data_IF_721184334036
#
_entry.id   IF_721184334036
#
_cell.length_a   1.000
_cell.length_b   1.000
_cell.length_c   1.000
_cell.angle_alpha   90.00
_cell.angle_beta   90.00
_cell.angle_gamma   90.00
#
_symmetry.space_group_name_H-M   'P 1'
#
loop_
_entity.id
_entity.type
_entity.pdbx_description
1 polymer ?
#
# COMPACT_ATOMS: atom_id res chain seq x y z
N UNK A 1 23.36 -46.03 17.28
CA UNK A 1 22.76 -47.06 16.68
C UNK A 1 21.12 -47.16 17.45
N UNK A 2 20.89 -46.58 18.37
CA UNK A 2 19.33 -46.84 18.95
C UNK A 2 18.17 -45.21 18.62
N UNK A 3 18.73 -44.54 18.03
CA UNK A 3 17.88 -43.36 17.95
C UNK A 3 17.29 -43.17 16.73
N UNK A 4 18.01 -43.94 15.05
CA UNK A 4 17.50 -44.08 13.85
C UNK A 4 16.86 -45.21 14.16
N UNK A 5 16.80 -46.33 15.06
CA UNK A 5 15.51 -47.00 15.10
C UNK A 5 14.47 -47.01 15.81
N UNK A 6 14.73 -46.30 16.52
CA UNK A 6 13.48 -45.51 17.18
C UNK A 6 11.94 -44.74 16.38
N UNK A 7 13.12 -44.12 15.25
CA UNK A 7 12.51 -42.85 14.52
C UNK A 7 11.87 -43.76 13.64
N UNK A 8 12.34 -44.98 13.34
CA UNK A 8 11.65 -46.01 12.26
C UNK A 8 10.82 -46.66 12.88
N UNK A 9 11.11 -47.22 14.01
CA UNK A 9 9.30 -47.57 14.33
C UNK A 9 8.70 -46.71 14.82
N UNK A 10 8.38 -45.30 15.17
CA UNK A 10 8.09 -44.31 15.28
C UNK A 10 6.90 -44.16 13.56
N UNK A 11 7.87 -43.90 12.44
CA UNK A 11 7.62 -43.69 11.29
C UNK A 11 6.63 -45.13 11.05
N UNK A 12 6.86 -46.23 10.99
CA UNK A 12 6.09 -47.63 10.70
C UNK A 12 4.83 -47.91 11.40
N UNK A 13 4.54 -47.14 12.88
CA UNK A 13 3.26 -47.02 13.68
C UNK A 13 2.80 -45.99 12.68
N UNK A 14 2.99 -44.94 12.19
CA UNK A 14 2.11 -43.81 11.80
C UNK A 14 1.56 -44.12 10.67
N UNK A 15 2.29 -45.17 9.77
CA UNK A 15 1.99 -45.42 8.29
C UNK A 15 1.07 -46.79 8.74
N UNK A 16 1.14 -47.43 9.72
CA UNK A 16 -0.03 -48.64 9.99
C UNK A 16 -0.91 -48.14 10.77
N UNK A 17 -1.17 -46.86 11.26
CA UNK A 17 -2.84 -46.19 11.95
C UNK A 17 -2.73 -45.37 10.77
N UNK A 18 -2.45 -44.98 9.14
CA UNK A 18 -2.88 -44.36 8.56
C UNK A 18 -2.94 -42.52 9.34
N UNK A 19 -2.06 -42.40 9.94
CA UNK A 19 -1.66 -41.07 10.86
C UNK A 19 -0.79 -39.99 9.30
N UNK A 20 -1.08 -38.63 9.56
CA UNK A 20 -0.35 -37.67 9.22
C UNK A 20 -0.02 -37.13 10.34
N UNK A 21 1.33 -36.78 10.27
CA UNK A 21 2.06 -35.91 10.81
C UNK A 21 2.26 -34.01 10.49
N UNK A 22 1.62 -33.19 11.68
CA UNK A 22 1.32 -32.24 11.01
C UNK A 22 2.39 -31.27 11.77
N UNK A 23 3.48 -30.74 11.15
CA UNK A 23 4.78 -29.99 11.35
C UNK A 23 5.04 -29.11 9.79
N UNK A 24 5.24 -27.98 10.44
CA UNK A 24 5.67 -27.08 9.80
C UNK A 24 6.82 -26.83 10.02
N UNK A 25 7.82 -26.90 8.86
CA UNK A 25 9.33 -26.54 9.09
C UNK A 25 9.64 -25.60 9.29
N UNK A 26 8.97 -24.27 9.03
CA UNK A 26 9.86 -22.68 9.46
C UNK A 26 9.01 -22.40 10.70
N UNK A 27 8.24 -22.94 11.50
CA UNK A 27 7.66 -22.66 12.59
C UNK A 27 9.05 -22.30 13.48
N UNK A 28 8.56 -22.15 15.12
CA UNK A 28 9.47 -22.16 15.87
C UNK A 28 9.35 -24.12 16.63
N UNK A 29 10.74 -24.12 17.23
CA UNK A 29 10.83 -25.27 17.59
C UNK A 29 9.75 -25.59 19.07
N UNK A 30 9.20 -26.49 19.28
CA UNK A 30 8.63 -27.01 20.12
C UNK A 30 9.20 -26.83 21.91
N UNK A 31 10.68 -27.20 21.44
CA UNK A 31 11.48 -27.24 22.66
C UNK A 31 12.77 -26.48 22.38
N UNK A 32 12.98 -25.38 23.28
CA UNK A 32 14.37 -24.59 23.59
C UNK A 32 15.13 -25.07 24.55
N UNK A 33 15.84 -25.73 24.52
CA UNK A 33 17.15 -26.24 25.56
C UNK A 33 17.93 -24.52 26.16
N UNK A 34 17.51 -24.77 27.27
CA UNK A 34 18.27 -24.03 27.95
C UNK A 34 19.99 -23.62 28.21
N UNK A 35 20.64 -25.08 28.22
CA UNK A 35 21.93 -25.28 28.04
C UNK A 35 22.80 -25.36 26.67
N UNK A 36 21.89 -25.79 25.57
CA UNK A 36 22.06 -25.68 24.42
C UNK A 36 21.61 -24.05 23.61
N UNK A 37 20.74 -23.64 24.45
CA UNK A 37 20.28 -21.81 23.23
C UNK A 37 19.85 -22.38 21.84
N UNK A 38 19.37 -23.80 21.73
CA UNK A 38 18.56 -24.30 20.25
C UNK A 38 17.68 -24.87 20.83
N UNK A 39 16.45 -24.76 19.43
CA UNK A 39 15.26 -24.94 18.95
C UNK A 39 15.44 -26.43 18.37
N UNK A 40 14.34 -27.44 18.86
CA UNK A 40 13.88 -28.77 18.61
C UNK A 40 12.55 -28.98 18.56
N UNK A 41 12.23 -29.94 18.17
CA UNK A 41 10.88 -30.24 17.61
C UNK A 41 10.35 -31.82 18.21
N UNK A 42 10.93 -31.97 19.65
CA UNK A 42 10.11 -33.51 20.39
C UNK A 42 8.69 -33.61 20.54
N UNK A 43 7.94 -32.46 20.42
CA UNK A 43 6.20 -32.90 20.41
C UNK A 43 5.94 -32.46 19.22
N UNK A 44 5.53 -34.04 18.57
CA UNK A 44 4.86 -34.41 17.46
C UNK A 44 3.20 -34.45 17.35
N UNK A 45 2.71 -34.01 16.22
CA UNK A 45 1.24 -33.84 16.40
C UNK A 45 0.42 -34.71 15.16
N UNK A 46 0.05 -35.26 15.47
CA UNK A 46 -0.55 -36.29 14.72
C UNK A 46 -2.12 -36.53 14.81
N UNK A 47 -2.58 -36.34 13.53
CA UNK A 47 -3.88 -36.29 12.84
C UNK A 47 -4.56 -37.42 12.03
N UNK A 48 -5.83 -37.90 12.35
CA UNK A 48 -5.98 -39.10 11.66
C UNK A 48 -6.23 -38.96 10.16
N UNK A 49 -6.59 -39.44 9.07
CA UNK A 49 -7.14 -39.41 7.46
C UNK A 49 -8.38 -39.65 7.23
N UNK A 50 -8.95 -39.24 6.21
CA UNK A 50 -10.56 -39.15 6.33
C UNK A 50 -10.18 -40.02 5.25
N UNK A 51 -11.67 -40.87 4.86
CA UNK A 51 -12.28 -42.07 3.80
C UNK A 51 -11.17 -41.67 2.59
N UNK A 52 -10.98 -40.06 1.95
CA UNK A 52 -10.21 -39.85 1.23
C UNK A 52 -8.79 -40.03 0.90
N UNK A 53 -7.79 -40.32 2.21
CA UNK A 53 -6.66 -40.49 2.13
C UNK A 53 -6.26 -39.31 2.79
N UNK A 54 -6.91 -37.94 2.53
CA UNK A 54 -6.82 -36.73 3.28
C UNK A 54 -6.46 -36.19 4.56
N UNK A 55 -5.59 -35.55 5.48
CA UNK A 55 -5.80 -35.32 7.00
C UNK A 55 -6.97 -34.93 7.48
N UNK A 56 -7.50 -34.66 8.40
CA UNK A 56 -8.68 -34.02 8.73
C UNK A 56 -8.23 -32.25 8.93
N UNK A 57 -8.74 -31.39 8.17
CA UNK A 57 -8.38 -29.95 8.18
C UNK A 57 -8.28 -29.86 9.71
N UNK A 58 -6.78 -29.36 10.25
CA UNK A 58 -6.21 -28.65 11.40
C UNK A 58 -5.23 -28.05 11.13
N UNK A 59 -4.95 -26.98 12.10
CA UNK A 59 -4.10 -25.99 11.92
C UNK A 59 -3.08 -26.08 13.11
N UNK A 60 -1.53 -26.13 13.36
CA UNK A 60 -1.13 -26.48 14.43
C UNK A 60 -0.02 -24.69 14.82
N UNK A 61 -0.16 -24.40 15.84
CA UNK A 61 0.62 -23.40 15.91
C UNK A 61 1.12 -23.45 17.66
N UNK A 62 2.80 -23.16 16.50
CA UNK A 62 3.76 -23.19 18.18
C UNK A 62 3.67 -21.85 19.29
N UNK A 63 3.09 -21.98 20.37
CA UNK A 63 3.11 -20.73 21.08
C UNK A 63 4.58 -20.45 21.38
N UNK A 64 4.46 -19.14 21.99
CA UNK A 64 5.70 -18.34 22.75
C UNK A 64 6.68 -19.19 23.81
N UNK A 65 7.40 -18.86 24.11
CA UNK A 65 8.02 -19.40 25.41
C UNK A 65 7.48 -19.13 26.69
N UNK A 66 7.35 -20.78 27.33
CA UNK A 66 6.01 -20.18 28.36
C UNK A 66 6.79 -20.56 30.08
N UNK A 67 6.40 -19.25 30.82
CA UNK A 67 7.04 -19.74 31.91
C UNK A 67 7.81 -21.43 32.71
N UNK A 68 9.03 -21.11 32.77
CA UNK A 68 9.50 -22.47 33.96
C UNK A 68 9.80 -23.76 33.22
N UNK A 69 9.11 -23.80 32.07
CA UNK A 69 9.11 -24.61 30.95
C UNK A 69 10.28 -24.27 29.82
N UNK A 70 10.86 -25.43 29.48
CA UNK A 70 11.46 -25.36 28.14
C UNK A 70 10.78 -25.72 26.89
N UNK A 71 9.61 -26.27 27.07
CA UNK A 71 8.89 -26.50 25.95
C UNK A 71 7.88 -25.76 26.08
N UNK A 72 7.81 -24.88 24.69
CA UNK A 72 6.67 -24.50 24.04
C UNK A 72 5.22 -25.24 23.77
N UNK A 73 4.66 -24.28 24.30
CA UNK A 73 2.28 -24.71 24.18
C UNK A 73 2.49 -24.96 23.00
N UNK A 74 1.85 -26.04 22.44
CA UNK A 74 1.02 -26.02 20.83
C UNK A 74 -0.18 -26.22 21.01
N UNK A 75 -0.82 -24.99 20.23
CA UNK A 75 -2.58 -24.66 20.00
C UNK A 75 -2.79 -25.39 18.98
N UNK A 76 -3.45 -26.34 18.52
CA UNK A 76 -3.89 -27.23 17.63
C UNK A 76 -5.47 -26.75 17.42
N UNK A 77 -5.97 -26.17 16.54
CA UNK A 77 -7.47 -26.02 15.96
C UNK A 77 -7.72 -27.24 15.21
N UNK A 78 -8.88 -27.98 15.52
CA UNK A 78 -9.76 -28.95 14.87
C UNK A 78 -11.00 -28.45 14.39
N UNK A 79 -10.66 -29.22 12.88
CA UNK A 79 -12.16 -28.50 11.75
C UNK A 79 -11.52 -27.50 11.03
N UNK A 80 -12.77 -26.83 10.30
CA UNK A 80 -12.69 -25.59 9.65
C UNK A 80 -13.29 -24.56 10.23
N UNK A 81 -12.31 -24.02 10.38
CA UNK A 81 -12.60 -22.23 10.68
C UNK A 81 -12.71 -21.17 10.13
N UNK A 82 -13.67 -20.91 9.62
CA UNK A 82 -13.67 -19.91 8.76
C UNK A 82 -13.28 -18.77 9.57
N UNK A 83 -12.25 -17.96 8.72
CA UNK A 83 -11.44 -16.61 9.58
C UNK A 83 -12.61 -15.61 9.31
N UNK A 84 -12.96 -14.81 10.35
CA UNK A 84 -12.69 -13.48 10.14
C UNK A 84 -12.24 -12.69 10.67
N UNK A 85 -12.62 -11.85 9.49
CA UNK A 85 -11.57 -10.57 9.17
C UNK A 85 -12.12 -9.23 9.44
N UNK A 86 -11.18 -8.49 10.07
CA UNK A 86 -11.65 -7.05 11.09
C UNK A 86 -11.11 -6.39 9.90
N UNK A 87 -11.94 -5.50 9.83
CA UNK A 87 -11.65 -4.06 8.84
C UNK A 87 -10.74 -3.06 9.04
N UNK A 88 -10.32 -2.17 8.65
CA UNK A 88 -9.63 -0.68 8.47
C UNK A 88 -11.10 -0.04 9.63
N UNK A 89 -10.96 1.02 10.65
CA UNK A 89 -11.97 1.50 11.10
C UNK A 89 -12.05 2.89 10.71
N UNK A 90 -12.42 2.93 9.49
CA UNK A 90 -12.44 4.16 8.63
C UNK A 90 -14.14 4.16 8.16
N UNK A 91 -15.24 4.97 8.23
CA UNK A 91 -16.01 4.98 7.62
C UNK A 91 -16.06 5.42 6.13
N UNK A 92 -16.63 4.84 5.34
CA UNK A 92 -16.71 5.34 3.75
C UNK A 92 -17.79 4.72 3.33
N UNK A 93 -17.97 5.69 2.13
CA UNK A 93 -19.74 6.04 1.09
C UNK A 93 -19.53 4.59 0.98
N UNK A 94 -20.76 3.98 1.07
CA UNK A 94 -21.48 3.21 0.42
C UNK A 94 -22.59 3.36 -0.80
N UNK A 95 -21.98 3.46 -1.61
CA UNK A 95 -22.31 4.01 -3.16
C UNK A 95 -23.47 2.65 -4.01
N UNK A 96 -23.29 1.36 -3.14
CA UNK A 96 -24.38 0.80 -3.64
C UNK A 96 -25.46 0.83 -3.02
N UNK A 97 -25.35 1.20 -1.62
CA UNK A 97 -26.64 1.40 -0.99
C UNK A 97 -27.31 3.13 -1.08
N UNK A 98 -26.97 3.31 -2.10
CA UNK A 98 -27.37 5.09 -2.32
C UNK A 98 -28.77 5.20 -2.71
N UNK A 99 -29.47 6.07 -2.45
CA UNK A 99 -30.26 6.64 -2.95
C UNK A 99 -30.07 7.52 -3.66
N UNK A 100 -30.27 6.76 -5.02
CA UNK A 100 -29.76 7.91 -5.86
C UNK A 100 -30.70 8.77 -6.30
N UNK A 101 -31.92 7.95 -6.55
CA UNK A 101 -33.31 9.09 -6.68
C UNK A 101 -32.88 10.55 -5.71
N UNK A 102 -33.65 10.03 -4.69
CA UNK A 102 -34.31 10.98 -3.55
C UNK A 102 -32.23 12.14 -3.07
N UNK A 103 -31.24 11.47 -3.52
CA UNK A 103 -30.34 12.41 -4.21
C UNK A 103 -30.35 13.13 -4.87
N UNK A 104 -30.72 12.84 -6.53
CA UNK A 104 -31.07 13.39 -7.33
C UNK A 104 -32.03 15.13 -7.35
N UNK A 105 -33.34 14.40 -6.56
CA UNK A 105 -34.45 15.54 -6.46
C UNK A 105 -33.81 16.32 -5.20
N UNK A 106 -33.43 16.05 -3.98
CA UNK A 106 -32.48 16.95 -3.08
C UNK A 106 -31.91 17.95 -3.53
N UNK A 107 -30.91 17.32 -4.74
CA UNK A 107 -29.85 18.20 -5.33
C UNK A 107 -30.51 19.37 -6.36
N UNK A 108 -31.35 18.84 -7.05
CA UNK A 108 -32.03 19.88 -8.10
C UNK A 108 -33.02 20.73 -7.16
N UNK A 109 -33.55 20.47 -6.04
CA UNK A 109 -34.72 21.23 -5.29
C UNK A 109 -33.40 22.19 -4.66
N UNK A 110 -32.46 22.05 -4.42
CA UNK A 110 -31.45 22.73 -3.43
C UNK A 110 -30.63 23.49 -4.85
N UNK A 111 -29.96 23.67 -6.18
CA UNK A 111 -29.07 24.40 -6.53
C UNK A 111 -29.99 25.11 -6.81
N UNK A 112 -31.41 25.48 -7.03
CA UNK A 112 -32.31 26.60 -7.71
C UNK A 112 -31.59 27.60 -7.03
N UNK A 113 -31.57 27.79 -5.36
CA UNK A 113 -31.62 28.33 -4.69
C UNK A 113 -29.68 29.33 -4.53
N UNK A 114 -28.86 28.76 -5.25
CA UNK A 114 -27.24 28.94 -6.20
C UNK A 114 -27.05 29.54 -7.16
N UNK A 115 -26.93 31.05 -7.41
CA UNK A 115 -26.54 31.64 -8.31
C UNK A 115 -25.08 31.21 -9.16
N UNK A 116 -24.76 30.74 -10.21
CA UNK A 116 -24.04 30.13 -10.72
C UNK A 116 -22.72 31.36 -10.99
N UNK A 117 -22.01 31.64 -9.79
CA UNK A 117 -21.03 32.55 -9.51
C UNK A 117 -19.76 32.04 -8.39
N UNK A 118 -18.89 32.41 -9.04
CA UNK A 118 -17.48 31.71 -8.39
C UNK A 118 -17.38 31.16 -7.02
N UNK A 119 -17.65 32.75 -6.72
CA UNK A 119 -18.03 33.57 -4.94
C UNK A 119 -18.56 32.11 -4.01
N UNK A 120 -19.36 31.26 -4.96
CA UNK A 120 -20.70 30.39 -4.28
C UNK A 120 -20.40 29.31 -4.57
N UNK A 121 -18.75 28.50 -4.95
CA UNK A 121 -18.21 27.82 -5.39
C UNK A 121 -18.30 26.82 -4.01
N UNK A 122 -17.93 27.14 -2.65
CA UNK A 122 -17.84 27.05 -1.41
C UNK A 122 -19.29 26.52 -1.11
N UNK A 123 -20.30 26.93 -1.41
CA UNK A 123 -21.56 27.04 -1.14
C UNK A 123 -22.36 25.61 -1.60
N UNK A 124 -21.65 25.77 -2.88
CA UNK A 124 -22.26 24.44 -4.09
C UNK A 124 -21.54 23.24 -3.27
N UNK A 125 -19.85 23.38 -2.85
CA UNK A 125 -19.50 21.81 -1.95
C UNK A 125 -20.06 21.70 -1.08
N UNK A 126 -20.37 22.20 -0.61
CA UNK A 126 -20.94 22.31 1.27
C UNK A 126 -22.41 21.50 1.05
N UNK A 127 -23.23 22.20 0.12
CA UNK A 127 -24.02 21.64 -0.49
C UNK A 127 -24.35 20.20 -0.67
N UNK A 128 -23.63 19.78 -1.65
CA UNK A 128 -23.30 18.61 -2.58
C UNK A 128 -22.91 17.49 -1.28
N UNK A 129 -21.76 18.01 -0.37
CA UNK A 129 -21.80 17.32 0.39
C UNK A 129 -22.55 17.06 1.24
N UNK A 130 -23.68 17.97 1.98
CA UNK A 130 -25.14 17.65 2.84
C UNK A 130 -25.90 16.75 2.33
N UNK A 131 -26.29 16.52 0.87
CA UNK A 131 -27.28 15.65 0.40
C UNK A 131 -26.94 14.64 0.23
N UNK A 132 -25.22 14.67 0.04
CA UNK A 132 -24.61 12.95 0.00
C UNK A 132 -24.98 12.75 1.47
N UNK A 133 -24.04 13.46 2.80
CA UNK A 133 -24.38 12.74 3.77
C UNK A 133 -25.89 11.93 4.27
N UNK A 134 -26.81 12.38 3.41
CA UNK A 134 -28.54 12.29 3.91
C UNK A 134 -28.91 10.96 3.14
N UNK A 135 -28.40 11.02 2.05
CA UNK A 135 -28.72 10.21 0.98
C UNK A 135 -27.85 8.49 0.51
N UNK A 136 -26.47 9.05 1.22
CA UNK A 136 -25.32 7.96 1.02
C UNK A 136 -24.93 7.60 2.63
N UNK A 137 -25.17 5.90 2.85
CA UNK A 137 -24.93 5.70 3.91
C UNK A 137 -23.61 5.46 4.29
N UNK A 138 -23.11 6.19 5.24
CA UNK A 138 -21.81 6.33 5.45
C UNK A 138 -21.12 5.66 6.56
N UNK A 139 -20.03 4.55 6.83
CA UNK A 139 -20.09 3.66 7.82
C UNK A 139 -18.92 2.51 7.35
N UNK A 140 -18.57 1.58 8.52
CA UNK A 140 -17.49 0.55 7.99
C UNK A 140 -18.26 -0.63 8.47
N UNK A 141 -17.88 -1.68 8.56
CA UNK A 141 -18.39 -2.91 8.72
C UNK A 141 -17.18 -3.45 9.83
N UNK A 142 -17.32 -4.13 11.31
CA UNK A 142 -16.08 -4.13 12.04
C UNK A 142 -15.39 -5.45 11.63
N UNK A 143 -16.37 -6.56 11.78
CA UNK A 143 -15.88 -8.15 11.34
C UNK A 143 -16.53 -8.03 10.19
N UNK A 144 -16.50 -9.39 8.91
CA UNK A 144 -16.86 -9.60 8.00
C UNK A 144 -16.29 -11.31 7.65
N UNK A 145 -16.77 -11.76 6.82
CA UNK A 145 -16.06 -12.75 6.29
C UNK A 145 -16.32 -12.79 4.63
N UNK A 146 -15.48 -12.62 4.30
CA UNK A 146 -14.91 -12.70 2.73
C UNK A 146 -15.78 -13.66 2.07
N UNK A 147 -16.89 -12.98 1.40
CA UNK A 147 -17.52 -14.26 0.62
C UNK A 147 -19.14 -14.50 0.78
N UNK A 148 -19.24 -14.00 2.10
CA UNK A 148 -20.60 -14.28 2.94
C UNK A 148 -21.51 -13.64 2.18
N UNK A 149 -22.68 -14.20 1.29
CA UNK A 149 -23.76 -14.05 0.72
C UNK A 149 -25.13 -14.44 0.92
N UNK A 150 -26.17 -14.09 0.84
CA UNK A 150 -27.44 -14.24 1.61
C UNK A 150 -27.64 -15.94 1.75
N UNK A 151 -27.16 -16.77 0.46
CA UNK A 151 -27.31 -17.69 0.59
C UNK A 151 -26.21 -18.57 1.76
N UNK A 152 -25.20 -18.28 2.05
CA UNK A 152 -24.37 -18.70 3.08
C UNK A 152 -25.00 -17.92 4.37
N UNK A 153 -25.68 -17.42 4.45
CA UNK A 153 -26.33 -16.82 5.90
C UNK A 153 -27.73 -18.29 5.82
N UNK A 154 -28.53 -18.16 5.00
CA UNK A 154 -29.76 -19.15 4.98
C UNK A 154 -28.95 -20.41 4.88
N UNK A 155 -27.99 -20.94 4.66
CA UNK A 155 -27.59 -22.55 4.77
C UNK A 155 -27.10 -22.51 6.73
N UNK A 156 -26.48 -21.27 6.42
CA UNK A 156 -25.85 -21.32 8.06
C UNK A 156 -26.56 -21.38 9.05
N UNK A 157 -28.23 -20.91 9.06
CA UNK A 157 -29.13 -21.37 9.59
C UNK A 157 -29.86 -22.35 9.79
N UNK A 158 -29.52 -22.98 8.68
CA UNK A 158 -30.35 -24.20 8.36
C UNK A 158 -29.18 -25.42 9.04
N UNK A 159 -28.06 -24.89 9.34
CA UNK A 159 -26.94 -25.69 9.72
C UNK A 159 -27.31 -26.07 11.12
N UNK A 160 -27.34 -24.24 11.67
CA UNK A 160 -27.72 -24.62 13.51
C UNK A 160 -28.72 -25.31 14.08
N UNK A 161 -29.57 -25.45 12.83
CA UNK A 161 -30.97 -25.79 13.31
C UNK A 161 -31.14 -27.49 13.36
N UNK A 162 -30.51 -27.74 11.92
CA UNK A 162 -30.06 -29.48 11.88
C UNK A 162 -29.29 -29.94 11.96
N UNK A 163 -27.91 -29.25 12.43
CA UNK A 163 -26.47 -29.85 12.66
C UNK A 163 -25.72 -31.03 11.47
N UNK A 164 -26.62 -30.57 10.18
CA UNK A 164 -26.09 -31.86 8.76
C UNK A 164 -24.83 -30.95 8.29
N UNK A 165 -24.06 -32.12 8.51
CA UNK A 165 -22.44 -32.28 7.78
C UNK A 165 -23.07 -32.18 6.19
N UNK A 166 -23.46 -32.49 5.61
CA UNK A 166 -23.68 -32.08 4.29
C UNK A 166 -24.36 -30.33 3.65
N UNK A 167 -24.83 -29.90 5.16
CA UNK A 167 -25.46 -28.58 4.91
C UNK A 167 -24.33 -27.89 5.22
N UNK A 168 -22.97 -28.31 6.11
CA UNK A 168 -21.86 -27.41 6.37
C UNK A 168 -20.95 -27.59 4.81
N UNK A 169 -20.97 -28.89 4.34
CA UNK A 169 -20.23 -28.74 3.01
C UNK A 169 -20.58 -27.75 1.88
N UNK A 170 -21.99 -27.77 1.82
CA UNK A 170 -22.68 -27.05 1.07
C UNK A 170 -22.32 -25.56 1.54
N UNK A 171 -22.40 -25.20 2.57
CA UNK A 171 -21.90 -23.81 2.89
C UNK A 171 -20.42 -23.48 2.43
N UNK A 172 -19.40 -24.45 2.80
CA UNK A 172 -17.88 -23.89 2.20
C UNK A 172 -17.68 -23.75 0.97
N UNK A 173 -18.68 -24.86 0.05
CA UNK A 173 -18.77 -24.68 -1.22
C UNK A 173 -19.44 -23.37 -2.13
N UNK A 174 -20.03 -22.62 -1.17
CA UNK A 174 -20.56 -21.59 -1.46
C UNK A 174 -19.83 -20.25 -1.45
N UNK A 175 -19.15 -20.51 0.09
CA UNK A 175 -18.04 -19.28 -0.08
C UNK A 175 -16.79 -19.97 -1.16
N UNK A 176 -16.65 -20.71 -1.36
CA UNK A 176 -15.17 -21.11 -1.82
C UNK A 176 -15.36 -20.55 -3.67
N UNK A 177 -16.68 -20.67 -3.94
CA UNK A 177 -17.37 -20.31 -5.41
C UNK A 177 -17.46 -18.87 -5.22
N UNK A 178 -18.50 -18.37 -4.22
CA UNK A 178 -18.09 -16.73 -4.05
C UNK A 178 -16.45 -16.17 -4.17
N UNK A 179 -15.42 -16.62 -3.31
CA UNK A 179 -14.33 -16.20 -3.45
C UNK A 179 -13.46 -16.10 -4.87
N UNK A 180 -13.91 -17.16 -5.55
CA UNK A 180 -13.12 -17.85 -6.74
C UNK A 180 -13.48 -16.77 -7.99
N UNK A 181 -15.08 -16.98 -8.08
CA UNK A 181 -15.28 -15.71 -8.33
C UNK A 181 -15.05 -14.50 -8.22
N UNK A 182 -14.45 -13.91 -7.25
CA UNK A 182 -14.51 -12.73 -6.80
C UNK A 182 -12.87 -12.52 -7.23
N UNK A 183 -12.05 -13.27 -7.23
CA UNK A 183 -10.45 -13.63 -7.28
C UNK A 183 -10.61 -13.39 -9.12
N UNK A 184 -11.82 -14.28 -9.61
CA UNK A 184 -11.76 -14.40 -11.11
C UNK A 184 -12.02 -12.97 -11.52
N UNK A 185 -12.91 -12.25 -11.62
CA UNK A 185 -13.05 -10.95 -11.42
C UNK A 185 -12.02 -9.66 -11.66
N UNK A 186 -11.57 -9.80 -10.30
CA UNK A 186 -10.54 -8.99 -9.76
C UNK A 186 -9.26 -9.28 -10.64
N UNK A 187 -9.05 -10.38 -11.27
CA UNK A 187 -8.22 -10.52 -12.05
C UNK A 187 -8.46 -10.03 -13.27
N UNK A 188 -9.48 -10.27 -14.21
CA UNK A 188 -10.03 -9.84 -15.07
C UNK A 188 -9.97 -8.32 -15.32
N UNK A 189 -10.31 -7.70 -14.19
CA UNK A 189 -10.28 -5.89 -14.62
C UNK A 189 -9.20 -5.44 -14.14
N UNK A 190 -8.20 -6.50 -13.74
CA UNK A 190 -6.71 -6.20 -13.45
C UNK A 190 -5.52 -5.49 -14.39
N UNK A 191 -5.39 -4.66 -14.84
CA UNK A 191 -4.83 -3.86 -15.92
C UNK A 191 -3.31 -3.31 -15.53
N UNK A 192 -2.13 -3.82 -15.58
CA UNK A 192 -1.29 -3.07 -15.40
C UNK A 192 -0.93 -1.58 -16.12
N UNK A 193 -1.38 -1.33 -16.56
CA UNK A 193 -1.19 0.15 -17.22
C UNK A 193 -2.26 1.24 -16.05
N UNK A 194 -3.24 0.51 -16.06
CA UNK A 194 -4.22 1.86 -15.44
C UNK A 194 -3.81 1.60 -13.74
N UNK A 195 -3.97 0.21 -13.32
CA UNK A 195 -3.94 -0.30 -11.81
C UNK A 195 -2.81 -0.84 -11.18
N UNK A 196 -1.24 -1.09 -12.05
CA UNK A 196 -0.15 -0.94 -11.65
C UNK A 196 0.06 -1.17 -10.10
N UNK A 197 -0.15 -0.55 -9.40
CA UNK A 197 0.25 -0.47 -7.69
C UNK A 197 -0.63 -1.35 -7.37
N UNK A 198 -1.98 -1.85 -7.74
CA UNK A 198 -2.77 -2.55 -7.03
C UNK A 198 -2.11 -4.40 -7.32
N UNK A 199 -1.86 -4.33 -8.59
CA UNK A 199 -0.86 -5.49 -9.50
C UNK A 199 0.08 -5.67 -8.72
N UNK A 200 0.98 -4.86 -8.39
CA UNK A 200 2.23 -5.12 -7.42
C UNK A 200 1.97 -5.03 -6.49
N UNK A 201 1.18 -4.89 -5.55
CA UNK A 201 0.56 -4.98 -4.12
C UNK A 201 0.21 -6.46 -4.09
N UNK A 202 -0.92 -7.41 -4.97
CA UNK A 202 -1.72 -8.09 -4.65
C UNK A 202 -0.04 -9.19 -5.33
N UNK A 203 0.91 -9.27 -6.04
CA UNK A 203 1.71 -9.99 -6.45
C UNK A 203 2.89 -9.93 -5.29
N UNK A 204 3.26 -8.98 -4.24
CA UNK A 204 4.02 -9.59 -3.42
C UNK A 204 3.29 -9.95 -2.26
N UNK A 205 1.80 -9.76 -2.34
CA UNK A 205 0.79 -10.78 -1.55
C UNK A 205 0.90 -11.98 -1.36
N UNK A 206 0.80 -12.57 -2.78
CA UNK A 206 0.62 -13.79 -3.16
C UNK A 206 2.11 -14.92 -3.20
N UNK A 207 3.63 -13.76 -3.22
CA UNK A 207 4.76 -14.60 -2.07
C UNK A 207 4.74 -15.02 -1.15
N UNK A 208 4.90 -16.25 -0.96
CA UNK A 208 5.31 -16.18 -0.03
C UNK A 208 6.47 -16.21 1.19
N UNK A 209 7.44 -15.65 0.73
CA UNK A 209 8.55 -15.07 0.72
C UNK A 209 8.58 -13.90 1.73
N UNK A 210 6.90 -13.30 1.38
CA UNK A 210 6.94 -11.87 1.50
C UNK A 210 6.98 -11.48 3.64
N UNK A 211 8.17 -11.74 4.02
CA UNK A 211 8.21 -11.45 5.56
C UNK A 211 8.18 -10.03 5.24
N UNK A 212 6.53 -9.47 5.85
CA UNK A 212 6.72 -7.82 5.93
C UNK A 212 7.13 -7.67 7.34
N UNK A 213 8.40 -7.21 7.81
CA UNK A 213 8.78 -7.02 8.95
C UNK A 213 7.83 -5.48 9.12
N UNK A 214 7.33 -5.72 9.97
CA UNK A 214 6.38 -4.37 10.42
C UNK A 214 7.56 -3.39 11.00
N UNK A 215 8.15 -2.14 10.06
CA UNK A 215 8.86 -1.64 10.87
C UNK A 215 8.37 -1.12 11.67
N UNK A 216 8.43 -1.13 13.05
CA UNK A 216 8.33 -0.05 14.15
C UNK A 216 9.13 0.78 13.81
N UNK A 217 9.28 1.57 13.58
CA UNK A 217 10.16 2.75 13.17
C UNK A 217 9.90 3.48 14.60
N UNK A 218 10.99 2.59 15.48
CA UNK A 218 11.47 3.59 16.54
C UNK A 218 11.86 5.15 16.15
N UNK A 219 11.54 6.45 16.53
CA UNK A 219 11.17 7.00 16.00
C UNK A 219 12.80 8.10 17.11
N UNK A 220 13.83 7.87 16.37
CA UNK A 220 14.95 8.23 16.69
C UNK A 220 15.41 9.82 16.92
N UNK A 221 15.25 10.76 17.90
CA UNK A 221 15.38 12.16 17.41
C UNK A 221 16.44 12.53 16.39
N UNK A 222 17.10 11.78 15.65
CA UNK A 222 18.01 11.74 14.65
C UNK A 222 17.79 11.60 13.38
N UNK A 223 16.23 10.91 13.29
CA UNK A 223 15.73 10.04 12.31
C UNK A 223 15.01 11.10 11.65
N UNK A 224 14.82 12.38 12.18
CA UNK A 224 13.83 13.29 11.75
C UNK A 224 14.15 13.79 10.33
N UNK A 225 14.04 13.17 8.98
CA UNK A 225 13.78 14.01 7.85
C UNK A 225 14.17 12.58 6.76
N UNK A 226 14.39 11.07 7.35
CA UNK A 226 15.15 10.01 6.52
C UNK A 226 13.48 9.57 6.45
N UNK A 227 13.01 9.42 7.31
CA UNK A 227 11.31 8.78 6.88
C UNK A 227 10.46 9.20 5.28
N UNK A 228 10.80 8.00 4.99
CA UNK A 228 10.03 8.36 3.60
C UNK A 228 7.94 9.22 3.57
N UNK A 229 7.51 9.15 4.82
CA UNK A 229 6.48 10.17 4.92
C UNK A 229 6.81 11.84 4.84
N UNK A 230 7.88 11.63 5.57
CA UNK A 230 8.52 13.30 6.40
C UNK A 230 9.34 13.93 4.58
N UNK A 231 10.16 12.81 3.64
CA UNK A 231 10.78 13.32 2.21
C UNK A 231 9.69 13.32 1.64
N UNK A 232 8.41 12.59 1.75
CA UNK A 232 7.31 12.79 0.81
C UNK A 232 6.35 14.16 0.95
N UNK A 233 6.12 14.42 2.19
CA UNK A 233 5.67 15.59 3.02
C UNK A 233 6.28 16.97 2.40
N UNK A 234 7.77 16.88 2.63
CA UNK A 234 9.19 18.02 2.29
C UNK A 234 8.76 18.21 0.74
N UNK A 235 8.71 16.74 -0.32
CA UNK A 235 8.45 17.00 -1.68
C UNK A 235 7.57 17.35 -1.67
N UNK A 236 6.49 17.54 -1.33
CA UNK A 236 5.30 18.09 -1.45
C UNK A 236 5.02 19.24 -1.02
N UNK A 237 5.59 19.53 -0.33
CA UNK A 237 5.79 21.25 0.38
C UNK A 237 6.83 21.74 -0.54
N UNK A 238 7.56 21.07 -1.01
CA UNK A 238 8.67 22.17 -2.09
C UNK A 238 7.84 22.33 -3.45
N UNK A 239 6.94 21.51 -3.93
CA UNK A 239 6.44 21.28 -5.02
C UNK A 239 5.01 22.79 -5.11
N UNK A 240 4.80 22.60 -3.80
CA UNK A 240 3.13 23.43 -3.47
C UNK A 240 3.80 24.55 -3.32
N UNK A 241 5.41 24.45 -2.08
CA UNK A 241 5.64 26.01 -2.28
C UNK A 241 6.53 27.11 -3.78
N UNK A 242 6.89 26.13 -4.61
CA UNK A 242 6.56 26.58 -6.00
C UNK A 242 5.69 26.86 -6.58
N UNK A 243 4.17 26.30 -6.63
CA UNK A 243 2.91 26.48 -6.52
C UNK A 243 2.83 27.69 -6.13
N UNK A 244 2.65 27.87 -5.04
CA UNK A 244 2.01 29.57 -3.78
C UNK A 244 2.98 30.52 -4.40
N UNK A 245 4.42 30.51 -4.56
CA UNK A 245 5.26 31.30 -5.07
C UNK A 245 4.90 31.95 -5.94
N UNK A 246 4.58 30.70 -7.13
CA UNK A 246 4.20 31.19 -8.79
C UNK A 246 2.98 31.41 -8.81
N UNK A 247 2.02 31.38 -7.99
CA UNK A 247 0.68 31.78 -7.83
C UNK A 247 0.23 33.26 -7.93
N UNK A 248 0.66 34.34 -7.63
CA UNK A 248 0.61 35.76 -7.70
C UNK A 248 1.08 35.85 -9.00
N UNK A 249 1.55 35.26 -9.64
CA UNK A 249 2.77 35.36 -11.04
C UNK A 249 1.77 35.06 -12.23
N UNK A 250 0.62 33.90 -11.89
CA UNK A 250 -0.11 33.22 -12.84
C UNK A 250 -1.40 33.38 -12.79
N UNK A 251 -1.90 34.54 -11.69
CA UNK A 251 -3.35 35.55 -11.92
C UNK A 251 -3.33 36.53 -12.77
N UNK A 252 -1.53 36.61 -13.24
CA UNK A 252 -1.74 38.27 -14.04
C UNK A 252 -0.94 37.72 -15.19
N UNK A 253 -1.42 37.66 -16.42
CA UNK A 253 -1.15 36.77 -17.92
C UNK A 253 -0.80 35.53 -17.96
N UNK A 254 -0.27 34.87 -18.96
CA UNK A 254 0.05 33.43 -19.48
C UNK A 254 1.77 33.74 -19.02
N UNK A 255 2.49 33.35 -18.63
CA UNK A 255 3.99 33.59 -17.90
C UNK A 255 4.15 32.97 -19.81
N UNK A 256 5.54 33.68 -19.90
CA UNK A 256 6.28 33.39 -21.25
C UNK A 256 6.41 31.84 -20.87
N UNK A 257 6.11 30.98 -21.63
CA UNK A 257 6.36 29.42 -22.15
C UNK A 257 5.78 28.79 -21.15
N UNK A 258 4.30 28.84 -21.02
CA UNK A 258 3.61 27.71 -20.73
C UNK A 258 2.67 27.38 -21.64
N UNK A 259 3.15 27.37 -22.95
CA UNK A 259 2.68 26.38 -23.28
C UNK A 259 3.94 25.93 -24.13
N UNK A 260 4.91 25.56 -23.02
CA UNK A 260 6.17 24.23 -23.49
C UNK A 260 5.66 23.07 -22.97
N UNK A 261 6.22 21.68 -23.24
CA UNK A 261 6.17 20.88 -22.93
C UNK A 261 6.30 20.54 -21.58
N UNK A 262 5.97 19.60 -20.53
CA UNK A 262 6.51 19.80 -19.05
C UNK A 262 7.61 19.83 -18.51
N UNK A 263 8.27 18.50 -19.25
CA UNK A 263 9.33 18.72 -19.17
C UNK A 263 10.51 19.96 -19.39
N UNK A 264 10.59 20.65 -20.25
CA UNK A 264 11.13 22.44 -20.66
C UNK A 264 10.64 23.27 -19.55
N UNK A 265 9.35 23.46 -19.61
CA UNK A 265 8.17 24.00 -18.53
C UNK A 265 8.79 23.91 -17.09
N UNK A 266 9.07 22.68 -16.56
CA UNK A 266 9.29 22.16 -14.94
C UNK A 266 10.96 22.74 -15.31
N UNK A 267 11.50 22.44 -16.45
CA UNK A 267 13.23 22.88 -15.78
C UNK A 267 13.43 24.51 -15.68
N UNK A 268 12.49 25.21 -16.40
CA UNK A 268 12.78 26.43 -17.02
C UNK A 268 12.28 27.25 -15.52
N UNK A 269 11.65 26.87 -15.00
CA UNK A 269 10.49 27.30 -13.68
C UNK A 269 11.87 26.61 -12.35
N UNK A 270 12.17 25.51 -12.75
CA UNK A 270 13.25 25.10 -11.57
C UNK A 270 14.63 26.11 -11.63
N UNK A 271 14.63 26.33 -12.43
CA UNK A 271 15.99 27.96 -12.75
C UNK A 271 15.46 28.75 -12.09
N UNK A 272 13.90 29.94 -12.46
CA UNK A 272 13.72 30.83 -12.47
C UNK A 272 13.70 30.77 -10.75
N UNK A 273 12.95 29.32 -10.29
CA UNK A 273 12.61 30.12 -8.77
C UNK A 273 14.14 29.49 -8.14
N UNK A 274 15.09 28.59 -8.71
CA UNK A 274 16.34 28.66 -7.98
C UNK A 274 16.48 27.25 -7.45
N UNK A 275 15.69 26.54 -6.37
CA UNK A 275 15.10 25.33 -5.67
C UNK A 275 14.84 24.02 -7.27
N UNK A 276 16.20 23.94 -7.55
CA UNK A 276 16.35 22.59 -8.67
C UNK A 276 17.49 21.67 -8.23
N UNK A 277 17.22 20.73 -8.85
CA UNK A 277 18.75 19.51 -9.60
C UNK A 277 20.01 20.37 -9.57
N UNK A 278 20.42 21.24 -8.53
CA UNK A 278 21.44 22.34 -9.00
C UNK A 278 22.94 21.26 -8.04
N UNK A 279 23.99 21.44 -8.38
CA UNK A 279 25.41 20.94 -7.54
C UNK A 279 25.17 21.49 -6.59
N UNK A 280 24.70 22.50 -6.00
CA UNK A 280 24.45 23.42 -4.70
C UNK A 280 23.28 22.55 -3.66
N UNK A 281 22.35 21.65 -4.21
CA UNK A 281 21.47 21.26 -3.95
C UNK A 281 21.50 19.71 -2.99
N UNK A 282 22.40 18.87 -4.51
CA UNK A 282 22.76 17.69 -4.22
C UNK A 282 23.39 17.43 -3.30
N UNK A 283 24.45 18.22 -3.17
CA UNK A 283 25.48 18.37 -1.93
C UNK A 283 24.70 17.89 -0.63
N UNK A 284 23.38 19.22 -0.64
CA UNK A 284 22.95 19.59 0.59
C UNK A 284 22.49 18.00 0.90
N UNK A 285 22.01 17.45 -0.23
CA UNK A 285 21.36 16.12 0.21
C UNK A 285 22.15 14.70 0.32
N UNK A 286 23.32 14.97 -0.04
CA UNK A 286 23.97 13.97 0.17
C UNK A 286 24.78 13.05 -0.97
N UNK A 287 24.08 13.70 -1.81
CA UNK A 287 24.15 12.85 -3.06
C UNK A 287 25.19 13.66 -4.42
N UNK A 288 25.97 13.95 -3.85
CA UNK A 288 27.13 14.53 -4.76
C UNK A 288 28.25 14.71 -3.55
N UNK A 289 29.47 14.57 -3.59
CA UNK A 289 30.51 14.90 -2.90
C UNK A 289 30.91 16.24 -2.82
N UNK A 290 30.72 17.04 -3.52
CA UNK A 290 30.75 18.21 -3.84
C UNK A 290 29.67 19.67 -4.19
N UNK A 291 29.74 20.87 -3.68
CA UNK A 291 28.26 21.76 -4.48
C UNK A 291 29.32 22.68 -5.58
N UNK A 292 30.27 21.93 -5.93
CA UNK A 292 30.63 22.77 -7.27
C UNK A 292 30.40 22.52 -8.33
N UNK A 293 30.44 23.16 -9.44
CA UNK A 293 30.22 22.90 -10.75
C UNK A 293 32.02 22.60 -11.87
N UNK A 294 31.70 22.14 -12.81
CA UNK A 294 32.70 21.49 -13.38
C UNK A 294 33.51 22.76 -14.06
N UNK A 295 33.45 23.96 -14.14
CA UNK A 295 33.86 25.26 -14.69
C UNK A 295 34.41 26.07 -13.28
N UNK A 296 34.65 25.21 -12.03
CA UNK A 296 35.33 25.62 -11.15
C UNK A 296 34.99 26.77 -10.12
N UNK A 297 33.23 26.96 -10.48
CA UNK A 297 32.83 27.57 -9.53
C UNK A 297 32.59 26.99 -8.40
N UNK A 298 32.22 27.58 -7.13
CA UNK A 298 32.43 27.12 -5.63
C UNK A 298 30.96 26.68 -5.63
N UNK A 299 29.67 27.11 -5.82
CA UNK A 299 28.82 26.34 -5.73
C UNK A 299 27.66 26.66 -6.87
N UNK A 300 27.75 25.28 -7.23
CA UNK A 300 26.59 25.15 -8.41
C UNK A 300 25.35 25.96 -7.99
N UNK A 301 24.41 27.01 -8.57
CA UNK A 301 23.68 27.96 -8.41
C UNK A 301 22.24 27.57 -9.56
N UNK A 302 20.99 27.91 -9.68
CA UNK A 302 21.11 28.53 -10.94
C UNK A 302 21.10 29.51 -11.35
N UNK A 303 21.64 30.70 -10.68
CA UNK A 303 22.05 32.10 -11.26
C UNK A 303 23.72 31.94 -12.05
N UNK A 304 24.01 30.87 -11.13
CA UNK A 304 25.50 31.06 -11.60
C UNK A 304 25.52 30.04 -12.91
N UNK A 305 24.54 28.95 -12.98
CA UNK A 305 24.53 28.29 -13.87
C UNK A 305 24.39 29.35 -15.58
N UNK A 306 23.05 29.76 -15.14
CA UNK A 306 22.78 31.41 -16.19
C UNK A 306 23.49 31.66 -16.67
N UNK A 307 24.18 32.53 -15.42
CA UNK A 307 24.69 34.34 -15.74
C UNK A 307 26.36 33.92 -16.09
N UNK A 308 27.62 33.56 -15.00
CA UNK A 308 28.35 32.93 -14.70
C UNK A 308 29.25 32.38 -15.23
N UNK A 309 28.50 30.74 -15.57
CA UNK A 309 29.48 29.55 -16.12
C UNK A 309 30.16 29.59 -17.35
N UNK A 310 31.12 29.56 -17.34
CA UNK A 310 31.80 29.59 -18.59
C UNK A 310 31.21 28.46 -19.28
N UNK A 311 30.69 27.33 -19.04
CA UNK A 311 30.71 26.30 -20.03
C UNK A 311 28.93 26.66 -20.19
N UNK A 312 28.47 26.95 -19.37
CA UNK A 312 26.72 26.61 -19.96
C UNK A 312 25.56 27.79 -19.67
N UNK A 313 26.78 29.05 -19.08
CA UNK A 313 26.10 30.31 -19.27
C UNK A 313 24.72 30.42 -20.83
N UNK A 314 23.79 31.26 -20.36
CA UNK A 314 22.92 31.28 -21.46
C UNK A 314 22.98 33.14 -21.90
N UNK A 315 23.25 33.37 -23.15
CA UNK A 315 23.42 34.55 -23.54
C UNK A 315 22.30 35.46 -23.61
N UNK A 316 22.58 36.54 -22.65
CA UNK A 316 21.64 37.39 -21.84
C UNK A 316 21.09 37.11 -20.62
N UNK A 317 21.33 35.82 -19.76
CA UNK A 317 21.52 35.41 -18.73
C UNK A 317 20.14 35.03 -18.10
N UNK A 318 19.56 35.21 -16.66
CA UNK A 318 18.84 35.18 -16.36
C UNK A 318 17.44 35.67 -16.49
N UNK A 319 17.81 37.27 -16.96
CA UNK A 319 16.86 38.46 -17.79
C UNK A 319 16.20 37.63 -18.99
N UNK A 320 17.06 37.14 -19.53
CA UNK A 320 16.23 36.47 -21.01
C UNK A 320 15.83 35.36 -21.27
N UNK A 321 16.05 34.66 -20.17
CA UNK A 321 15.37 33.17 -19.87
C UNK A 321 14.11 33.52 -19.25
N UNK A 322 14.39 34.75 -18.85
CA UNK A 322 12.40 34.61 -18.35
C UNK A 322 11.58 34.78 -19.71
N UNK A 323 11.64 35.31 -20.76
CA UNK A 323 11.31 35.55 -21.70
C UNK A 323 11.00 34.26 -22.51
N UNK A 324 11.35 33.13 -22.13
CA UNK A 324 11.25 31.52 -22.75
C UNK A 324 10.74 31.66 -24.01
N UNK A 325 12.03 32.20 -24.77
CA UNK A 325 12.34 32.68 -26.31
C UNK A 325 12.63 31.38 -26.68
N UNK A 326 12.53 31.24 -28.17
CA UNK A 326 12.70 29.79 -29.04
C UNK A 326 14.55 29.01 -28.27
N UNK A 327 15.08 30.13 -28.17
CA UNK A 327 16.81 29.92 -28.07
C UNK A 327 16.63 29.84 -26.91
N UNK A 328 16.33 30.13 -25.60
CA UNK A 328 16.34 29.71 -24.54
C UNK A 328 15.84 28.31 -24.46
N UNK A 329 14.78 28.04 -25.15
CA UNK A 329 14.32 26.53 -25.06
C UNK A 329 15.46 25.28 -25.80
N UNK A 330 15.84 25.87 -26.77
CA UNK A 330 16.89 25.24 -27.45
C UNK A 330 18.06 24.96 -26.39
N UNK A 331 18.49 26.02 -25.90
CA UNK A 331 19.70 25.75 -24.63
C UNK A 331 19.16 25.05 -23.66
N UNK A 332 17.99 24.87 -23.01
CA UNK A 332 17.62 24.02 -21.88
C UNK A 332 17.77 22.71 -22.32
N UNK A 333 17.25 22.45 -23.68
CA UNK A 333 17.45 21.31 -24.10
C UNK A 333 18.89 20.68 -24.87
N UNK A 334 20.02 21.68 -24.60
CA UNK A 334 21.25 21.40 -24.73
C UNK A 334 22.46 21.15 -23.43
N UNK A 335 21.76 21.22 -22.22
CA UNK A 335 22.50 20.98 -21.05
C UNK A 335 22.22 19.73 -20.89
N UNK A 336 23.81 19.67 -20.37
CA UNK A 336 24.14 17.82 -19.96
C UNK A 336 24.17 17.58 -18.57
N UNK A 337 23.05 18.92 -17.88
CA UNK A 337 22.85 18.43 -16.73
C UNK A 337 21.15 18.61 -16.62
N UNK A 338 20.14 18.00 -15.62
CA UNK A 338 18.83 17.60 -15.65
C UNK A 338 18.73 18.85 -14.44
N UNK A 339 18.11 19.96 -14.49
CA UNK A 339 17.83 20.72 -13.67
C UNK A 339 16.05 20.55 -12.71
#
# INVERSE_FOLDING_TARGET
MTLMMIMRLHYDWVEQKDLALMIDLKDVGTFRSARWQKDYNPDLCFVTKNNHGLPVKTSRQVLSDFPRSQHRPIFIKVGIQIPITNSIPKPRWNFLKADWNDYRKRLDDNIRWIKPEANNYDRFVKMVIQTAKKCIPRGYRKEYIPGWSKESDDLYNEYHINNNSETADALLNSLSISRKTRWMNTIEEMDFKHSSRKAWNLLRKIDPNNKRKKHNTEIKPNAWGADSNTLRISTVALTRSVADYCSPVWLQKEVPGSDLPRRDWVALNRLRTGPGRTGHMLHKWGLRPSPGCNCGHRNQTATPITDECTIRRFQGGMKELHKATTDAVQWLNSLDIKI
#
